data_IF_231841714503
#
_entry.id   IF_231841714503
#
_cell.length_a   1.000
_cell.length_b   1.000
_cell.length_c   1.000
_cell.angle_alpha   90.00
_cell.angle_beta   90.00
_cell.angle_gamma   90.00
#
_symmetry.space_group_name_H-M   'P 1'
#
loop_
_entity.id
_entity.type
_entity.pdbx_description
1 polymer ?
#
# COMPACT_ATOMS: atom_id res chain seq x y z
N UNK A 1 1.49 5.26 -24.97
CA UNK A 1 2.27 4.00 -24.54
C UNK A 1 3.29 4.31 -22.84
N UNK A 2 3.51 5.08 -23.35
CA UNK A 2 4.92 5.58 -21.45
C UNK A 2 4.16 5.82 -20.71
N UNK A 3 2.60 6.10 -20.66
CA UNK A 3 1.73 5.85 -19.62
C UNK A 3 1.44 5.00 -18.99
N UNK A 4 0.95 3.76 -19.89
CA UNK A 4 0.65 2.75 -19.20
C UNK A 4 2.20 1.51 -18.93
N UNK A 5 3.27 2.14 -19.52
CA UNK A 5 4.28 1.41 -19.10
C UNK A 5 4.74 1.97 -17.70
N UNK A 6 4.81 3.00 -17.49
CA UNK A 6 4.89 4.05 -16.04
C UNK A 6 4.13 3.00 -15.02
N UNK A 7 2.57 2.72 -15.40
CA UNK A 7 1.96 2.54 -14.53
C UNK A 7 2.14 0.97 -14.38
N UNK A 8 2.60 0.16 -14.96
CA UNK A 8 3.14 -1.45 -15.59
C UNK A 8 4.47 -1.07 -14.29
N UNK A 9 5.15 -0.13 -14.40
CA UNK A 9 6.48 -0.22 -13.50
C UNK A 9 6.09 -0.08 -12.15
N UNK A 10 5.49 0.94 -11.82
CA UNK A 10 4.75 1.04 -10.41
C UNK A 10 3.70 0.17 -9.86
N UNK A 11 2.86 -0.33 -10.39
CA UNK A 11 2.24 -1.73 -9.99
C UNK A 11 3.49 -2.45 -9.59
N UNK A 12 4.37 -2.68 -10.64
CA UNK A 12 5.43 -3.83 -10.16
C UNK A 12 5.98 -4.03 -8.85
N UNK A 13 6.44 -2.46 -8.43
CA UNK A 13 7.33 -2.01 -7.12
C UNK A 13 6.24 -2.13 -6.21
N UNK A 14 4.71 -1.93 -6.27
CA UNK A 14 3.89 -2.37 -5.34
C UNK A 14 3.64 -3.65 -4.89
N UNK A 15 3.29 -4.63 -6.01
CA UNK A 15 3.88 -5.73 -5.81
C UNK A 15 4.65 -6.73 -5.43
N UNK A 16 5.58 -5.95 -5.14
CA UNK A 16 7.18 -6.63 -4.10
C UNK A 16 7.16 -6.04 -2.84
N UNK A 17 6.28 -5.34 -2.48
CA UNK A 17 5.83 -4.64 -1.05
C UNK A 17 5.32 -6.02 -0.46
N UNK A 18 6.31 -7.28 0.43
CA UNK A 18 5.15 -7.89 1.41
C UNK A 18 5.47 -7.74 2.67
N UNK A 19 3.68 -7.58 2.97
CA UNK A 19 3.17 -6.93 3.90
C UNK A 19 2.04 -7.55 4.41
N UNK A 20 0.78 -7.36 5.53
CA UNK A 20 -0.10 -7.71 5.73
C UNK A 20 -1.07 -8.46 4.75
N UNK A 21 -1.11 -7.56 3.71
CA UNK A 21 -1.97 -8.21 2.59
C UNK A 21 -1.58 -9.05 1.93
N UNK A 22 -0.22 -9.48 1.59
CA UNK A 22 0.18 -10.48 0.99
C UNK A 22 0.31 -12.40 1.54
N UNK A 23 0.28 -12.00 2.82
CA UNK A 23 0.44 -12.73 3.88
C UNK A 23 -1.42 -13.55 4.14
N UNK A 24 -2.34 -12.28 4.07
CA UNK A 24 -3.61 -12.67 4.22
C UNK A 24 -4.36 -13.54 2.48
N UNK A 25 -3.57 -13.15 1.72
CA UNK A 25 -3.69 -13.50 0.36
C UNK A 25 -3.44 -15.21 0.71
N UNK A 26 -1.95 -15.26 0.47
CA UNK A 26 -1.31 -16.59 1.28
C UNK A 26 -2.10 -17.83 1.76
N UNK A 27 -2.63 -16.98 3.04
CA UNK A 27 -3.11 -17.85 4.25
C UNK A 27 -4.57 -18.09 3.88
N UNK A 28 -5.01 -17.52 3.28
CA UNK A 28 -6.81 -17.20 2.48
C UNK A 28 -6.36 -18.16 1.76
N UNK A 29 -5.86 -18.50 0.63
CA UNK A 29 -5.80 -18.95 -0.43
C UNK A 29 -5.24 -20.33 -0.31
N UNK A 30 -4.18 -20.72 0.77
CA UNK A 30 -4.05 -22.18 1.24
C UNK A 30 -4.90 -23.20 2.17
N UNK A 31 -5.64 -22.46 2.84
CA UNK A 31 -6.36 -23.09 4.16
C UNK A 31 -7.62 -23.30 3.69
N UNK A 32 -8.71 -22.39 2.60
CA UNK A 32 -9.74 -22.23 2.18
C UNK A 32 -10.08 -22.27 0.60
N UNK A 33 -8.77 -22.29 -0.73
CA UNK A 33 -8.64 -22.35 -1.73
C UNK A 33 -8.80 -21.18 -2.24
N UNK A 34 -8.03 -21.18 -3.48
CA UNK A 34 -7.88 -20.13 -4.58
C UNK A 34 -8.50 -19.08 -4.75
N UNK A 35 -10.19 -19.50 -4.63
CA UNK A 35 -11.14 -18.47 -4.92
C UNK A 35 -11.22 -17.50 -3.60
N UNK A 36 -10.76 -17.88 -2.65
CA UNK A 36 -11.05 -16.99 -1.10
C UNK A 36 -10.28 -16.35 -1.58
N UNK A 37 -8.78 -16.76 -1.68
CA UNK A 37 -7.80 -15.61 -1.88
C UNK A 37 -8.14 -14.62 -3.23
N UNK A 38 -8.50 -15.14 -4.35
CA UNK A 38 -9.25 -14.44 -5.12
C UNK A 38 -10.03 -13.08 -4.18
N UNK A 39 -11.33 -13.44 -3.57
CA UNK A 39 -11.92 -12.31 -2.87
C UNK A 39 -11.17 -11.53 -1.87
N UNK A 40 -9.77 -12.10 -0.94
CA UNK A 40 -9.49 -11.25 -0.43
C UNK A 40 -8.48 -10.06 -1.55
N UNK A 41 -8.16 -10.89 -2.60
CA UNK A 41 -7.47 -9.76 -3.86
C UNK A 41 -8.39 -8.95 -4.03
N UNK A 42 -9.51 -9.05 -4.69
CA UNK A 42 -10.63 -8.07 -4.98
C UNK A 42 -11.18 -7.12 -4.04
N UNK A 43 -10.75 -7.55 -2.51
CA UNK A 43 -11.13 -6.64 -1.47
C UNK A 43 -10.08 -5.29 -1.12
N UNK A 44 -8.23 -6.07 -1.14
CA UNK A 44 -7.48 -4.95 -1.60
C UNK A 44 -8.03 -4.03 -2.52
N UNK A 45 -8.11 -4.82 -3.77
CA UNK A 45 -8.00 -3.98 -4.50
C UNK A 45 -8.83 -2.73 -4.93
N UNK A 46 -10.45 -3.01 -4.32
CA UNK A 46 -11.39 -1.94 -3.92
C UNK A 46 -10.57 -0.82 -2.99
N UNK A 47 -10.05 -1.41 -1.85
CA UNK A 47 -9.41 -0.83 -1.09
C UNK A 47 -7.80 0.15 -1.90
N UNK A 48 -7.51 -0.20 -2.98
CA UNK A 48 -6.79 0.60 -3.09
C UNK A 48 -7.12 1.64 -4.62
N UNK A 49 -8.40 1.23 -5.31
CA UNK A 49 -9.29 2.51 -5.79
C UNK A 49 -9.89 3.52 -4.52
N UNK A 50 -10.23 3.21 -3.64
CA UNK A 50 -10.48 4.08 -2.48
C UNK A 50 -9.32 5.08 -2.35
N UNK A 51 -8.16 4.83 -1.45
CA UNK A 51 -6.88 5.39 -1.79
C UNK A 51 -6.97 5.93 -3.13
N UNK A 52 -6.81 5.77 -4.42
CA UNK A 52 -6.75 6.63 -5.37
C UNK A 52 -7.41 7.61 -5.69
N UNK A 53 -8.88 7.52 -5.26
CA UNK A 53 -9.92 8.59 -5.34
C UNK A 53 -9.50 9.15 -4.41
N UNK A 54 -9.60 9.30 -3.09
CA UNK A 54 -9.17 10.51 -2.06
C UNK A 54 -8.07 11.16 -2.13
N UNK A 55 -6.79 10.13 -2.83
CA UNK A 55 -5.61 11.24 -2.96
C UNK A 55 -5.83 11.81 -4.24
N UNK A 56 -6.74 11.63 -5.15
CA UNK A 56 -7.03 12.45 -6.69
C UNK A 56 -7.61 13.90 -5.87
N UNK A 57 -9.13 13.23 -5.28
CA UNK A 57 -9.35 14.16 -5.02
C UNK A 57 -9.39 15.53 -3.81
N UNK A 58 -8.32 14.92 -2.67
CA UNK A 58 -7.37 15.54 -1.32
C UNK A 58 -6.54 16.22 -2.46
N UNK A 59 -5.63 15.90 -3.33
CA UNK A 59 -4.78 16.43 -4.21
C UNK A 59 -5.18 18.03 -5.06
N UNK A 60 -6.18 17.55 -5.60
CA UNK A 60 -6.39 18.60 -5.81
C UNK A 60 -7.29 20.07 -5.28
N UNK A 61 -8.01 19.45 -3.89
CA UNK A 61 -8.28 20.89 -3.01
C UNK A 61 -6.80 21.55 -2.21
N UNK A 62 -5.77 20.67 -2.29
CA UNK A 62 -4.56 21.34 -1.38
C UNK A 62 -4.03 22.25 -1.89
N UNK A 63 -3.81 21.90 -3.12
CA UNK A 63 -3.04 22.91 -4.50
C UNK A 63 -3.66 24.37 -4.28
N UNK A 64 -4.57 24.54 -3.94
CA UNK A 64 -5.13 25.78 -3.81
C UNK A 64 -5.51 26.59 -2.41
N UNK A 65 -4.65 25.66 -1.76
CA UNK A 65 -4.52 26.74 -0.28
C UNK A 65 -3.12 27.18 -0.23
N UNK A 66 -2.86 28.39 0.18
CA UNK A 66 -1.26 28.87 0.47
C UNK A 66 -1.20 28.69 1.69
N UNK A 67 -0.15 27.65 2.44
CA UNK A 67 -0.27 27.03 3.48
C UNK A 67 -0.88 25.98 4.23
N UNK A 68 -1.57 24.88 3.45
CA UNK A 68 -1.82 23.76 3.41
C UNK A 68 -1.15 23.08 3.45
N UNK A 69 0.33 23.28 2.42
CA UNK A 69 1.29 22.16 2.63
C UNK A 69 2.55 22.30 3.65
N UNK A 70 2.36 23.30 4.39
CA UNK A 70 3.21 23.41 5.84
C UNK A 70 2.42 22.40 6.94
N UNK A 71 1.04 22.19 6.52
CA UNK A 71 0.37 21.54 7.75
C UNK A 71 0.40 20.11 7.77
N UNK A 72 0.75 19.64 6.22
CA UNK A 72 0.29 18.47 5.50
C UNK A 72 1.83 17.86 5.60
N UNK A 73 3.13 18.65 5.36
CA UNK A 73 4.46 18.20 5.77
C UNK A 73 4.47 17.79 6.79
N UNK A 74 4.03 18.38 8.27
CA UNK A 74 4.44 18.38 9.79
C UNK A 74 3.41 17.18 9.93
N UNK A 75 2.27 16.85 9.66
CA UNK A 75 0.88 16.07 9.60
C UNK A 75 1.89 14.43 9.34
N UNK A 76 1.91 14.55 7.88
CA UNK A 76 2.74 13.87 7.30
C UNK A 76 3.76 12.91 7.55
N UNK A 77 4.61 14.01 7.70
CA UNK A 77 5.82 13.35 8.18
C UNK A 77 5.62 12.94 9.67
N UNK A 78 4.92 13.21 11.07
CA UNK A 78 5.28 12.69 11.94
C UNK A 78 4.14 11.57 11.97
N UNK A 79 2.82 11.44 10.90
CA UNK A 79 2.48 9.59 10.88
C UNK A 79 3.68 8.63 10.18
N UNK A 80 4.32 9.02 9.43
CA UNK A 80 5.65 8.37 8.85
C UNK A 80 6.52 7.89 9.86
N UNK A 81 6.61 8.78 10.95
CA UNK A 81 7.95 8.34 11.71
C UNK A 81 6.85 7.67 12.79
N UNK A 82 5.66 8.20 13.20
CA UNK A 82 5.12 6.89 13.86
C UNK A 82 4.65 5.72 13.57
N UNK A 83 4.33 5.31 12.35
CA UNK A 83 4.29 4.13 11.24
C UNK A 83 5.62 3.36 11.25
N UNK A 84 6.63 3.85 11.22
CA UNK A 84 7.67 3.19 11.15
C UNK A 84 8.43 3.04 12.19
N UNK A 85 8.10 3.80 13.55
CA UNK A 85 8.68 2.83 14.96
C UNK A 85 7.72 1.90 15.27
N UNK A 86 6.48 2.02 14.83
CA UNK A 86 5.20 1.02 15.14
C UNK A 86 6.07 -0.23 14.40
N UNK A 87 6.23 -0.22 12.80
CA UNK A 87 6.98 -1.32 12.14
C UNK A 87 8.21 -1.50 12.83
N UNK A 88 9.30 -0.81 13.02
CA UNK A 88 10.48 -1.48 13.80
C UNK A 88 10.21 -1.94 15.31
N UNK A 89 9.76 -1.67 16.06
CA UNK A 89 9.46 -2.15 17.46
C UNK A 89 8.28 -3.18 17.95
N UNK A 90 7.21 -2.96 16.89
CA UNK A 90 6.06 -3.95 17.12
C UNK A 90 5.83 -4.87 16.73
N UNK A 91 5.98 -4.76 15.07
CA UNK A 91 5.46 -5.12 13.73
C UNK A 91 6.40 -6.41 13.47
N UNK A 92 7.95 -5.73 13.53
CA UNK A 92 9.22 -6.23 13.28
C UNK A 92 9.31 -7.49 14.30
N UNK A 93 8.61 -7.87 15.44
CA UNK A 93 8.74 -8.77 16.44
C UNK A 93 7.16 -9.87 16.67
N UNK A 94 6.65 -9.24 15.93
CA UNK A 94 5.47 -9.76 15.61
C UNK A 94 5.53 -11.77 14.89
N UNK A 95 5.94 -13.09 16.21
CA UNK A 95 5.90 -13.92 15.51
C UNK A 95 5.00 -14.55 14.54
N UNK A 96 3.63 -14.19 15.00
CA UNK A 96 2.49 -14.36 13.80
C UNK A 96 2.43 -14.25 12.65
N UNK A 97 2.27 -15.56 11.25
CA UNK A 97 2.07 -15.22 10.50
C UNK A 97 0.26 -15.18 10.11
N UNK A 98 0.03 -13.80 10.04
CA UNK A 98 -1.22 -13.50 9.81
C UNK A 98 -1.92 -13.20 10.90
N UNK A 99 -3.02 -12.47 10.64
CA UNK A 99 -3.78 -12.22 12.12
C UNK A 99 -4.63 -13.04 11.95
N UNK A 100 -4.49 -13.86 13.69
CA UNK A 100 -5.09 -15.22 13.98
C UNK A 100 -6.23 -14.94 14.34
N UNK A 101 -7.33 -14.89 13.55
CA UNK A 101 -8.61 -14.82 13.43
C UNK A 101 -9.00 -16.16 12.27
N UNK A 102 -9.71 -17.41 13.51
CA UNK A 102 -10.09 -18.15 13.21
C UNK A 102 -10.86 -17.84 12.03
N UNK A 103 -10.49 -18.57 10.79
CA UNK A 103 -11.38 -18.30 9.49
C UNK A 103 -12.18 -19.46 9.84
N UNK A 104 -13.13 -19.54 10.49
CA UNK A 104 -14.79 -20.04 10.60
C UNK A 104 -15.76 -20.31 9.55
N UNK A 105 -16.49 -21.16 9.07
CA UNK A 105 -17.22 -21.16 7.92
C UNK A 105 -18.16 -20.13 7.52
N UNK A 106 -17.15 -19.14 6.85
CA UNK A 106 -17.74 -17.40 6.74
C UNK A 106 -18.19 -17.80 5.00
N UNK A 107 -18.91 -17.12 4.57
CA UNK A 107 -19.75 -16.59 3.10
C UNK A 107 -18.17 -15.96 2.74
N UNK A 108 -18.41 -16.21 1.22
CA UNK A 108 -16.63 -15.51 0.14
C UNK A 108 -16.68 -13.80 0.47
N UNK A 109 -18.12 -13.27 0.75
CA UNK A 109 -17.94 -12.30 0.83
C UNK A 109 -17.03 -11.15 2.38
N UNK A 110 -17.29 -12.40 3.16
CA UNK A 110 -16.15 -11.88 4.99
C UNK A 110 -14.49 -11.73 4.01
N UNK A 111 -14.18 -12.29 3.07
CA UNK A 111 -12.77 -12.61 2.81
C UNK A 111 -12.87 -11.43 2.01
N UNK A 112 -13.81 -10.22 1.00
CA UNK A 112 -13.56 -9.73 0.30
C UNK A 112 -13.39 -8.45 1.35
N UNK A 113 -14.72 -8.08 2.31
CA UNK A 113 -14.05 -7.34 3.40
C UNK A 113 -13.02 -7.44 4.34
N UNK A 114 -12.59 -8.66 4.73
CA UNK A 114 -10.81 -9.22 5.47
C UNK A 114 -10.09 -7.62 4.49
N UNK A 115 -9.94 -8.17 2.76
CA UNK A 115 -8.52 -7.63 2.18
C UNK A 115 -8.94 -5.83 2.31
N UNK A 116 -10.42 -5.81 1.66
CA UNK A 116 -10.52 -4.24 1.59
C UNK A 116 -10.11 -3.71 3.63
N UNK A 117 -10.08 -4.35 4.22
CA UNK A 117 -10.02 -3.77 5.86
C UNK A 117 -8.35 -3.39 6.40
N UNK A 118 -8.08 -5.20 5.78
CA UNK A 118 -6.74 -4.93 5.84
C UNK A 118 -6.14 -3.91 5.27
N UNK A 119 -5.91 -3.48 3.84
CA UNK A 119 -5.39 -3.09 3.32
C UNK A 119 -5.46 -1.04 3.63
N UNK A 120 -7.24 -1.23 4.02
CA UNK A 120 -7.39 0.21 4.23
C UNK A 120 -6.97 0.68 5.62
N UNK A 121 -6.31 -0.16 6.34
CA UNK A 121 -5.88 -0.05 7.95
C UNK A 121 -4.17 0.12 7.84
N UNK A 122 -3.81 -0.42 6.62
CA UNK A 122 -2.42 -0.64 6.19
C UNK A 122 -1.78 0.85 5.91
N UNK A 123 -0.97 1.61 7.15
CA UNK A 123 -0.21 3.10 6.98
C UNK A 123 0.66 3.16 5.55
N UNK A 124 1.15 2.08 5.01
CA UNK A 124 2.60 1.54 3.76
C UNK A 124 1.18 1.72 2.84
N UNK A 125 0.24 1.53 2.89
CA UNK A 125 -0.31 1.42 1.52
C UNK A 125 -1.23 2.90 1.42
N UNK A 126 -1.57 3.64 2.19
CA UNK A 126 -2.20 5.23 1.98
C UNK A 126 -0.02 5.86 1.51
N UNK A 127 0.69 5.92 2.13
CA UNK A 127 1.91 6.39 1.80
C UNK A 127 2.01 6.43 0.54
N UNK A 128 2.09 4.67 -0.10
CA UNK A 128 2.24 4.60 -1.34
C UNK A 128 1.33 4.96 -2.40
N UNK A 129 0.35 5.23 -2.04
CA UNK A 129 -0.61 6.61 -2.94
C UNK A 129 -0.31 7.27 -3.09
N UNK A 130 -0.21 8.15 -1.46
CA UNK A 130 -0.07 9.69 -1.92
C UNK A 130 1.26 9.39 -2.54
N UNK A 131 2.47 8.75 -3.05
CA UNK A 131 3.31 9.12 -3.31
C UNK A 131 3.48 8.96 -4.52
N UNK A 132 2.53 7.47 -4.83
CA UNK A 132 2.21 7.60 -6.61
C UNK A 132 1.06 8.51 -7.36
N UNK A 133 0.28 9.06 -6.47
CA UNK A 133 -0.18 10.23 -7.06
C UNK A 133 0.66 11.50 -7.43
N UNK A 134 1.29 11.80 -6.06
CA UNK A 134 2.17 13.01 -6.19
C UNK A 134 3.27 12.86 -7.50
N UNK A 135 3.96 11.40 -7.44
CA UNK A 135 4.28 10.97 -8.77
C UNK A 135 3.99 11.13 -9.99
N UNK A 136 2.70 10.82 -10.08
CA UNK A 136 1.78 10.67 -11.34
C UNK A 136 1.54 12.51 -11.88
N UNK A 137 1.85 13.48 -10.96
CA UNK A 137 1.16 14.79 -10.96
C UNK A 137 2.44 15.35 -11.61
N UNK A 138 3.61 15.63 -10.14
CA UNK A 138 4.54 16.33 -10.18
C UNK A 138 5.79 15.81 -11.37
N UNK A 139 6.25 14.25 -11.12
CA UNK A 139 7.14 14.22 -12.04
C UNK A 139 7.27 13.02 -13.28
N UNK A 140 5.71 13.38 -13.40
CA UNK A 140 5.12 12.73 -15.01
C UNK A 140 4.17 13.71 -15.80
N UNK A 141 3.78 14.29 -14.84
CA UNK A 141 2.97 15.84 -15.21
C UNK A 141 1.65 15.18 -15.79
N UNK A 142 1.01 14.05 -15.30
CA UNK A 142 -0.33 13.74 -15.78
C UNK A 142 -1.13 14.42 -15.02
N UNK A 143 -1.45 15.15 -15.95
CA UNK A 143 -2.74 16.65 -15.45
C UNK A 143 -4.11 16.56 -15.77
N UNK A 144 -3.92 15.66 -17.13
CA UNK A 144 -5.17 15.21 -17.72
C UNK A 144 -6.18 13.92 -16.95
N UNK A 145 -7.17 13.69 -16.94
CA UNK A 145 -8.57 12.83 -16.05
C UNK A 145 -8.06 11.81 -16.87
N UNK A 146 -7.88 11.86 -18.18
CA UNK A 146 -7.26 10.79 -19.07
C UNK A 146 -6.53 9.64 -18.54
N UNK A 147 -5.32 10.75 -18.84
CA UNK A 147 -3.49 10.34 -18.16
C UNK A 147 -3.54 9.86 -17.04
N UNK A 148 -4.54 10.43 -16.11
CA UNK A 148 -4.59 9.72 -14.66
C UNK A 148 -5.73 8.42 -14.89
N UNK A 149 -6.13 8.40 -15.05
CA UNK A 149 -7.11 7.02 -15.76
C UNK A 149 -6.59 6.10 -16.06
N UNK A 150 -5.69 6.25 -17.62
CA UNK A 150 -5.14 5.22 -17.71
C UNK A 150 -3.57 4.36 -17.38
N UNK A 151 -3.19 6.23 -16.18
CA UNK A 151 -1.94 5.43 -15.73
C UNK A 151 -2.36 4.67 -14.09
N UNK A 152 -3.28 4.83 -13.54
CA UNK A 152 -4.13 4.37 -12.69
C UNK A 152 -4.58 2.83 -12.54
N UNK A 153 -5.61 2.84 -14.04
CA UNK A 153 -5.97 1.60 -14.49
C UNK A 153 -4.49 0.46 -14.53
N UNK A 154 -3.27 1.11 -15.28
CA UNK A 154 -2.67 -0.08 -15.53
C UNK A 154 -1.78 -0.12 -13.99
N UNK A 155 -1.71 0.72 -13.20
CA UNK A 155 -0.80 0.26 -11.91
C UNK A 155 -2.16 -1.02 -11.38
N UNK A 156 -3.38 -0.53 -10.86
CA UNK A 156 -4.36 -1.15 -10.07
C UNK A 156 -4.58 -2.77 -10.91
N UNK A 157 -4.39 -2.96 -12.19
CA UNK A 157 -4.56 -3.99 -12.73
C UNK A 157 -3.08 -4.86 -12.76
N UNK A 158 -2.28 -4.21 -12.63
CA UNK A 158 -1.12 -5.12 -12.21
C UNK A 158 -1.26 -5.28 -11.10
N UNK A 159 -1.72 -4.75 -9.78
CA UNK A 159 -1.59 -5.23 -8.45
C UNK A 159 -2.85 -6.24 -8.30
N UNK A 160 -3.53 -6.20 -8.97
CA UNK A 160 -4.95 -7.22 -8.94
C UNK A 160 -4.19 -8.79 -9.37
N UNK A 161 -3.71 -8.22 -11.19
CA UNK A 161 -3.15 -9.74 -11.96
C UNK A 161 -1.86 -10.24 -10.83
N UNK A 162 -0.98 -9.83 -10.01
CA UNK A 162 -0.08 -10.42 -9.22
C UNK A 162 -0.67 -10.92 -7.86
N UNK A 163 -1.15 -10.18 -7.21
CA UNK A 163 -2.31 -10.53 -6.18
C UNK A 163 -2.62 -11.91 -6.53
N UNK A 164 -3.89 -11.93 -7.46
CA UNK A 164 -4.63 -13.11 -8.27
C UNK A 164 -3.30 -14.36 -8.33
N UNK A 165 -2.23 -13.80 -8.84
CA UNK A 165 -0.83 -14.81 -9.08
C UNK A 165 -0.77 -15.11 -7.47
N UNK A 166 -0.64 -14.62 -6.81
CA UNK A 166 0.12 -15.10 -5.14
C UNK A 166 -0.59 -16.14 -4.95
N UNK A 167 -2.22 -15.65 -5.15
CA UNK A 167 -2.92 -16.62 -4.90
C UNK A 167 -3.51 -18.27 -5.16
N UNK A 168 -2.78 -17.88 -6.62
CA UNK A 168 -2.61 -19.53 -7.10
C UNK A 168 -1.11 -20.05 -6.98
N UNK A 169 -0.20 -19.32 -6.75
CA UNK A 169 1.49 -19.67 -6.59
C UNK A 169 1.26 -19.93 -4.92
N UNK A 170 0.18 -19.73 -3.67
CA UNK A 170 0.16 -19.40 -2.42
C UNK A 170 0.45 -20.68 -1.71
N UNK A 171 0.68 -22.31 -2.43
CA UNK A 171 1.15 -23.52 -1.71
C UNK A 171 2.54 -23.21 -1.78
N UNK A 172 3.52 -22.90 -2.75
CA UNK A 172 4.74 -22.47 -2.99
C UNK A 172 5.87 -21.70 -2.34
N UNK A 173 4.79 -20.55 -2.23
CA UNK A 173 5.32 -19.34 -1.54
C UNK A 173 4.91 -19.54 -0.05
N UNK A 174 4.37 -20.00 0.54
CA UNK A 174 4.36 -20.29 1.83
C UNK A 174 5.66 -21.06 2.60
N UNK A 175 6.13 -22.19 1.58
CA UNK A 175 7.36 -22.74 2.03
C UNK A 175 8.38 -22.01 1.70
N UNK A 176 8.69 -21.01 0.92
CA UNK A 176 10.01 -20.00 1.41
C UNK A 176 10.22 -18.74 2.49
N UNK A 177 8.78 -18.84 2.10
CA UNK A 177 8.89 -17.74 3.68
C UNK A 177 8.93 -17.83 4.82
N UNK A 178 10.28 -17.22 5.63
CA UNK A 178 10.37 -17.58 7.11
C UNK A 178 9.92 -16.57 7.97
N UNK A 179 9.97 -15.90 9.09
CA UNK A 179 9.72 -15.27 9.88
C UNK A 179 11.05 -14.11 9.92
N UNK A 180 12.23 -14.87 9.70
CA UNK A 180 13.63 -13.93 10.12
C UNK A 180 13.41 -12.89 8.74
N UNK A 181 12.98 -13.56 7.45
CA UNK A 181 12.84 -12.77 6.08
C UNK A 181 11.78 -11.63 6.25
N UNK A 182 10.48 -11.88 7.29
CA UNK A 182 9.65 -10.76 7.27
C UNK A 182 9.92 -9.64 8.44
N UNK A 183 10.71 -10.63 9.68
CA UNK A 183 11.53 -9.58 10.63
C UNK A 183 12.18 -8.23 9.72
N UNK A 184 13.12 -9.14 8.67
CA UNK A 184 14.04 -7.83 8.38
C UNK A 184 13.56 -6.81 7.74
N UNK A 185 12.13 -7.60 6.63
CA UNK A 185 11.47 -6.71 5.74
C UNK A 185 11.10 -5.59 6.63
N UNK A 186 10.12 -5.71 7.46
CA UNK A 186 9.31 -4.92 8.36
C UNK A 186 10.04 -4.06 8.97
N UNK A 187 11.86 -4.30 9.57
CA UNK A 187 12.69 -3.19 10.19
C UNK A 187 13.07 -2.04 8.60
N UNK A 188 13.28 -2.99 7.93
CA UNK A 188 13.87 -2.11 6.65
C UNK A 188 12.68 -1.39 6.00
N UNK A 189 11.49 -1.43 5.53
CA UNK A 189 10.37 -0.49 5.53
C UNK A 189 10.03 0.26 6.70
N UNK A 190 10.01 0.05 7.84
CA UNK A 190 10.27 0.55 9.01
C UNK A 190 11.24 2.06 9.21
N UNK A 191 12.67 1.80 8.87
CA UNK A 191 13.45 2.58 9.09
C UNK A 191 13.36 3.65 7.49
N UNK A 192 12.91 2.99 6.35
CA UNK A 192 12.27 3.86 5.12
C UNK A 192 11.38 5.07 5.84
N UNK A 193 10.15 4.51 6.07
CA UNK A 193 9.51 5.26 6.94
C UNK A 193 9.66 6.55 7.53
N UNK A 194 10.36 6.34 8.81
CA UNK A 194 11.49 7.29 9.27
C UNK A 194 12.43 8.30 8.82
N UNK A 195 13.00 7.50 8.13
CA UNK A 195 13.82 8.65 7.04
C UNK A 195 12.91 9.54 5.98
N UNK A 196 12.11 8.62 5.52
CA UNK A 196 10.95 9.22 4.85
C UNK A 196 10.33 10.99 5.53
N UNK A 197 9.39 9.95 6.76
CA UNK A 197 9.19 11.25 7.55
C UNK A 197 9.88 12.39 8.10
N UNK A 198 11.07 12.62 8.44
CA UNK A 198 12.17 13.00 8.86
C UNK A 198 12.40 13.86 7.96
N UNK A 199 12.52 13.28 6.52
CA UNK A 199 12.92 13.98 5.10
C UNK A 199 11.54 15.00 4.97
N UNK A 200 10.59 14.68 5.31
CA UNK A 200 9.39 15.84 4.81
C UNK A 200 9.03 16.39 5.65
N UNK A 201 9.53 16.78 7.31
CA UNK A 201 9.60 17.25 7.92
C UNK A 201 10.61 18.46 7.82
N UNK A 202 11.77 18.28 7.77
CA UNK A 202 12.95 18.97 7.54
C UNK A 202 13.10 19.67 5.99
N UNK A 203 12.48 19.11 4.86
CA UNK A 203 12.17 19.85 4.14
C UNK A 203 11.01 20.91 4.44
N UNK A 204 10.17 20.56 5.22
CA UNK A 204 8.66 22.04 5.68
C UNK A 204 9.05 23.01 5.95
N UNK A 205 9.89 22.75 7.43
CA UNK A 205 10.93 23.24 8.12
C UNK A 205 11.40 24.67 7.25
N UNK A 206 12.22 24.13 6.15
CA UNK A 206 12.98 25.14 5.36
C UNK A 206 11.53 25.56 4.56
N UNK A 207 10.87 25.71 3.94
CA UNK A 207 9.62 26.44 3.94
C UNK A 207 8.93 27.09 4.32
N UNK A 208 9.17 27.03 5.80
CA UNK A 208 8.29 28.03 7.02
C UNK A 208 9.32 28.93 6.88
N UNK A 209 10.59 28.69 6.73
CA UNK A 209 11.86 29.53 7.11
C UNK A 209 12.41 30.55 6.06
N UNK A 210 11.91 30.48 4.70
CA UNK A 210 11.86 31.20 3.40
C UNK A 210 10.42 32.13 3.69
#
# INVERSE_FOLDING_TARGET
>A
MEIAFNGLKIGLVLTLLIGPVFFTILQASVERGFWVGVMVAIGVSLSDIFYVAICYLGFSSFMTEPGSQIYMGYAGGSILIAFGLYYVLVKSRQKQFGGSGTIGDRKKYHYLIKGFLINAMNPMVAVFWIGTVSLATIDFGYTSPVEFVVFFGFVLGTVLCTDIAKAFLSGKLRQIINYRSLMILHVILGIALILFGGRLIFLTRLITLS
#
